data_IF_743826285028
#
_entry.id   IF_743826285028
#
_cell.length_a   1.000
_cell.length_b   1.000
_cell.length_c   1.000
_cell.angle_alpha   90.00
_cell.angle_beta   90.00
_cell.angle_gamma   90.00
#
_symmetry.space_group_name_H-M   'P 1'
#
loop_
_entity.id
_entity.type
_entity.pdbx_description
1 polymer ?
#
# COMPACT_ATOMS: atom_id res chain seq x y z
N UNK A 1 1.53 26.77 3.57
CA UNK A 1 0.69 26.76 4.57
C UNK A 1 -0.32 26.66 4.97
N UNK A 2 -1.68 26.23 5.48
CA UNK A 2 -2.81 26.94 5.33
C UNK A 2 -3.45 26.85 6.96
N UNK A 3 -3.06 28.21 7.70
CA UNK A 3 -3.34 28.35 9.08
C UNK A 3 -4.32 28.88 9.45
N UNK A 4 -5.49 28.77 8.52
CA UNK A 4 -7.64 28.92 8.75
C UNK A 4 -7.83 27.84 8.58
N UNK A 5 -9.21 27.82 9.39
CA UNK A 5 -9.50 28.93 10.11
C UNK A 5 -8.18 28.48 11.70
N UNK A 6 -8.75 29.71 12.42
CA UNK A 6 -7.55 29.32 14.14
C UNK A 6 -8.20 27.55 14.54
N UNK A 7 -7.46 27.12 15.31
CA UNK A 7 -7.32 25.80 15.52
C UNK A 7 -8.75 25.94 16.88
N UNK A 8 -9.05 27.14 17.39
CA UNK A 8 -10.13 26.99 18.09
C UNK A 8 -11.68 26.71 17.63
N UNK A 9 -11.67 27.75 15.97
CA UNK A 9 -12.85 26.86 15.92
C UNK A 9 -13.26 25.79 15.48
N UNK A 10 -12.03 25.08 14.83
CA UNK A 10 -12.79 23.49 14.31
C UNK A 10 -12.94 22.35 15.30
N UNK A 11 -13.33 23.13 16.72
CA UNK A 11 -13.81 22.83 17.76
C UNK A 11 -15.65 23.31 17.77
N UNK A 12 -15.73 24.09 17.03
CA UNK A 12 -16.76 24.81 17.08
C UNK A 12 -17.58 24.03 16.03
N UNK A 13 -18.93 23.19 16.45
CA UNK A 13 -20.08 22.10 15.58
C UNK A 13 -20.99 23.35 14.97
N UNK A 14 -20.54 24.61 14.85
CA UNK A 14 -21.96 25.67 13.97
C UNK A 14 -20.82 25.69 12.80
N UNK A 15 -19.56 26.21 12.89
CA UNK A 15 -18.76 26.79 11.90
C UNK A 15 -18.20 25.36 11.40
N UNK A 16 -17.28 24.73 11.76
CA UNK A 16 -16.59 23.21 11.14
C UNK A 16 -17.37 22.12 11.33
N UNK A 17 -18.38 21.98 12.23
CA UNK A 17 -18.68 20.59 12.21
C UNK A 17 -18.20 19.84 13.59
N UNK A 18 -17.81 20.36 14.06
CA UNK A 18 -16.41 19.76 14.82
C UNK A 18 -15.75 18.44 14.81
N UNK A 19 -14.97 18.80 13.44
CA UNK A 19 -13.89 17.94 13.08
C UNK A 19 -13.17 17.62 13.77
N UNK A 20 -12.63 18.52 15.17
CA UNK A 20 -12.11 17.73 16.05
C UNK A 20 -13.34 17.12 17.34
N UNK A 21 -12.39 16.04 17.94
CA UNK A 21 -13.46 15.30 18.94
C UNK A 21 -13.57 16.47 20.06
N UNK A 22 -15.02 16.05 20.73
CA UNK A 22 -15.52 16.91 21.96
C UNK A 22 -14.63 16.94 23.38
N UNK A 23 -13.45 15.82 22.93
CA UNK A 23 -12.19 16.14 23.82
C UNK A 23 -11.37 17.10 23.60
N UNK A 24 -11.37 17.49 22.22
CA UNK A 24 -9.61 18.37 21.64
C UNK A 24 -9.71 19.80 21.75
N UNK A 25 -8.85 20.19 21.75
CA UNK A 25 -8.64 21.92 22.35
C UNK A 25 -7.23 22.05 21.35
N UNK A 26 -7.03 23.81 20.95
CA UNK A 26 -6.21 23.83 20.40
C UNK A 26 -4.13 23.58 21.39
N UNK A 27 -4.45 23.35 22.28
CA UNK A 27 -3.48 22.80 23.06
C UNK A 27 -3.14 21.37 23.42
N UNK A 28 -4.09 20.65 23.57
CA UNK A 28 -4.46 19.38 24.05
C UNK A 28 -5.76 18.24 23.43
N UNK A 29 -5.31 17.41 23.43
CA UNK A 29 -6.44 16.40 23.05
C UNK A 29 -6.62 14.88 24.40
N UNK A 30 -7.49 14.23 24.17
CA UNK A 30 -7.23 13.13 25.05
C UNK A 30 -7.74 12.01 23.65
N UNK A 31 -6.89 10.75 24.37
CA UNK A 31 -7.13 9.68 23.68
C UNK A 31 -7.44 8.35 24.92
N UNK A 32 -8.19 6.96 24.38
CA UNK A 32 -8.62 6.01 25.25
C UNK A 32 -7.16 5.47 25.31
N UNK A 33 -6.28 5.08 26.88
CA UNK A 33 -5.61 3.84 26.90
C UNK A 33 -6.07 2.62 26.33
N UNK A 34 -4.96 1.78 25.46
CA UNK A 34 -4.58 0.67 25.23
C UNK A 34 -5.34 -0.24 26.15
N UNK A 35 -6.31 -1.40 26.60
CA UNK A 35 -6.89 -2.42 27.38
C UNK A 35 -7.45 -1.94 28.44
N UNK A 36 -7.52 -0.53 28.62
CA UNK A 36 -7.99 -0.27 30.12
C UNK A 36 -9.66 0.66 30.10
N UNK A 37 -10.21 -0.02 30.28
CA UNK A 37 -11.96 0.88 30.11
C UNK A 37 -11.78 2.15 31.40
N UNK A 38 -11.84 2.50 30.96
CA UNK A 38 -12.11 4.23 31.95
C UNK A 38 -10.90 5.04 31.91
N UNK A 39 -9.60 4.38 30.93
CA UNK A 39 -8.74 5.23 31.36
C UNK A 39 -8.03 6.47 30.17
N UNK A 40 -7.80 7.54 30.31
CA UNK A 40 -7.87 8.50 29.63
C UNK A 40 -6.51 9.51 29.22
N UNK A 41 -5.13 9.25 28.59
CA UNK A 41 -4.14 9.64 28.09
C UNK A 41 -4.51 11.19 27.48
N UNK A 42 -4.25 11.99 28.65
CA UNK A 42 -4.39 13.55 28.10
C UNK A 42 -2.74 13.46 27.20
N UNK A 43 -2.89 14.02 25.81
CA UNK A 43 -1.49 14.75 25.32
C UNK A 43 -1.53 16.45 24.38
N UNK A 44 -0.34 16.51 24.28
CA UNK A 44 -0.21 18.60 24.07
C UNK A 44 -0.67 17.93 22.31
N UNK A 45 -1.39 19.03 21.97
CA UNK A 45 -2.17 18.83 20.57
C UNK A 45 -1.35 19.92 19.47
N UNK A 46 -0.86 19.43 18.28
CA UNK A 46 -0.41 20.09 17.44
C UNK A 46 -0.93 20.52 16.17
N UNK A 47 -0.74 21.63 16.05
CA UNK A 47 -1.16 22.41 14.41
C UNK A 47 -0.71 21.18 13.07
N UNK A 48 -1.14 20.36 12.60
CA UNK A 48 -0.25 19.45 11.46
C UNK A 48 -0.89 20.17 10.24
N UNK A 49 -1.48 21.14 9.99
CA UNK A 49 -1.69 21.82 8.58
C UNK A 49 -0.37 22.15 7.92
N UNK A 50 -1.19 21.44 6.72
CA UNK A 50 0.80 21.98 5.68
C UNK A 50 2.03 20.77 6.23
N UNK A 51 1.64 19.75 7.04
CA UNK A 51 3.09 18.92 7.55
C UNK A 51 2.80 18.11 6.43
N UNK A 52 3.87 17.13 6.04
CA UNK A 52 3.80 16.01 5.43
C UNK A 52 4.96 14.78 5.95
N UNK A 53 4.51 13.82 6.32
CA UNK A 53 4.99 12.86 7.09
C UNK A 53 5.14 11.09 6.54
N UNK A 54 6.97 11.05 6.07
CA UNK A 54 7.15 9.55 5.72
C UNK A 54 7.17 8.82 6.70
N UNK A 55 6.32 7.75 6.39
CA UNK A 55 6.52 6.70 7.61
C UNK A 55 7.54 5.66 6.78
N UNK A 56 8.84 5.21 7.68
CA UNK A 56 9.23 4.09 6.79
C UNK A 56 10.04 3.15 7.63
N UNK A 57 10.48 2.24 7.26
CA UNK A 57 10.50 0.71 7.79
C UNK A 57 11.64 0.42 7.19
N UNK A 58 12.84 0.34 8.15
CA UNK A 58 14.33 -0.88 7.70
C UNK A 58 13.68 -2.34 7.55
N UNK A 59 12.68 -3.00 7.77
CA UNK A 59 12.22 -4.58 7.42
C UNK A 59 11.10 -4.41 6.69
N UNK A 60 11.09 -2.62 5.47
CA UNK A 60 10.12 -2.87 4.61
C UNK A 60 11.15 -3.59 3.36
N UNK A 61 10.50 -4.81 2.30
CA UNK A 61 10.89 -5.44 1.40
C UNK A 61 10.52 -5.27 0.02
N UNK A 62 9.71 -4.68 -0.05
CA UNK A 62 8.72 -4.17 -1.40
C UNK A 62 9.72 -4.03 -2.61
N UNK A 63 10.41 -3.03 -2.65
CA UNK A 63 11.80 -1.87 -3.20
C UNK A 63 12.84 -2.65 -2.88
N UNK A 64 13.19 -3.68 -3.02
CA UNK A 64 14.53 -3.75 -3.08
C UNK A 64 15.07 -4.08 -4.25
N UNK A 65 15.84 -3.50 -4.69
CA UNK A 65 16.83 -3.17 -6.01
C UNK A 65 18.60 -2.81 -5.56
N UNK A 66 19.54 -3.84 -6.21
CA UNK A 66 20.70 -3.53 -5.22
C UNK A 66 20.80 -2.45 -5.26
N UNK A 67 21.01 -1.25 -6.30
CA UNK A 67 21.24 -0.01 -6.37
C UNK A 67 20.36 1.63 -6.27
N UNK A 68 19.15 0.59 -5.29
CA UNK A 68 18.29 1.69 -5.10
C UNK A 68 18.10 1.83 -3.38
N UNK A 69 18.26 2.74 -3.03
CA UNK A 69 18.01 3.02 -1.67
C UNK A 69 16.65 3.70 -1.73
N UNK A 70 15.81 3.08 -1.78
CA UNK A 70 14.05 4.06 -0.97
C UNK A 70 13.73 4.13 -0.09
N UNK A 71 13.37 5.46 -0.31
CA UNK A 71 12.94 6.40 1.20
C UNK A 71 12.35 5.77 2.06
N UNK A 72 11.33 4.43 1.16
CA UNK A 72 10.29 3.74 2.28
C UNK A 72 11.07 3.05 3.34
N UNK A 73 12.30 2.07 2.68
CA UNK A 73 13.30 1.47 3.48
C UNK A 73 14.02 2.30 4.52
N UNK A 74 14.49 3.25 3.82
CA UNK A 74 15.88 3.65 4.68
C UNK A 74 15.85 5.41 5.04
N UNK A 75 14.30 5.77 5.11
CA UNK A 75 14.08 6.88 5.03
C UNK A 75 14.66 8.29 4.26
N UNK A 76 14.68 9.80 4.47
CA UNK A 76 15.60 10.41 3.82
C UNK A 76 16.56 10.99 4.84
N UNK A 77 17.83 10.58 3.95
CA UNK A 77 19.68 10.77 4.46
C UNK A 77 19.47 12.62 4.64
N UNK A 78 20.03 12.98 5.44
CA UNK A 78 21.00 14.18 5.84
C UNK A 78 22.20 14.52 5.11
N UNK A 79 22.45 13.59 3.90
CA UNK A 79 23.63 13.66 3.12
C UNK A 79 23.39 12.89 1.68
N UNK A 80 23.41 13.73 0.38
CA UNK A 80 22.53 13.40 -0.74
C UNK A 80 23.83 12.19 -1.55
N UNK A 81 24.08 11.76 -1.46
CA UNK A 81 25.46 10.90 -1.31
C UNK A 81 26.60 11.31 -1.13
N UNK A 82 27.95 11.05 -1.51
CA UNK A 82 29.25 10.76 -0.92
C UNK A 82 29.53 12.24 -1.37
N UNK A 83 29.27 12.97 -2.96
CA UNK A 83 29.85 13.99 -3.49
C UNK A 83 29.11 15.43 -3.41
N UNK A 84 27.63 15.20 -2.67
CA UNK A 84 26.97 15.68 -2.33
C UNK A 84 27.10 17.06 -1.21
N UNK A 85 27.07 18.18 -0.97
CA UNK A 85 26.78 19.14 0.15
C UNK A 85 25.19 19.70 0.67
N UNK A 86 24.47 18.62 -0.48
CA UNK A 86 22.91 19.02 0.27
C UNK A 86 22.79 18.25 1.16
N UNK A 87 21.83 19.00 2.17
CA UNK A 87 21.04 18.27 2.61
C UNK A 87 19.42 18.05 2.76
N UNK A 88 19.31 16.84 2.43
CA UNK A 88 17.94 16.97 1.86
C UNK A 88 16.62 16.75 2.81
N UNK A 89 17.17 16.63 4.20
CA UNK A 89 16.14 16.50 5.28
C UNK A 89 15.82 17.91 6.08
N UNK A 90 17.23 18.46 5.74
CA UNK A 90 17.08 20.27 5.91
C UNK A 90 16.55 21.42 4.85
N UNK A 91 16.42 20.83 3.60
CA UNK A 91 15.76 21.46 2.63
C UNK A 91 14.18 20.79 2.98
N UNK A 92 13.72 19.53 3.15
CA UNK A 92 12.33 19.50 2.93
C UNK A 92 11.72 19.96 4.50
N UNK A 93 12.81 20.05 5.74
CA UNK A 93 12.16 20.60 6.55
C UNK A 93 11.55 21.82 6.22
N UNK A 94 11.82 22.98 5.42
CA UNK A 94 11.50 23.91 5.01
C UNK A 94 10.12 23.79 4.18
N UNK A 95 10.07 22.67 3.30
CA UNK A 95 8.30 22.57 3.30
C UNK A 95 7.34 21.65 4.30
N UNK A 96 7.86 21.89 5.55
CA UNK A 96 7.10 21.00 6.39
C UNK A 96 7.55 19.68 6.60
N UNK A 97 8.10 18.64 5.87
CA UNK A 97 8.42 17.32 5.65
C UNK A 97 8.99 16.63 6.61
N UNK A 98 8.46 15.36 7.54
CA UNK A 98 8.82 15.13 8.83
C UNK A 98 8.91 13.36 7.70
N UNK A 99 9.94 12.74 9.45
CA UNK A 99 9.81 11.27 9.16
C UNK A 99 9.83 10.47 10.13
N UNK A 100 8.90 9.22 10.66
CA UNK A 100 9.67 8.95 11.74
C UNK A 100 9.91 7.33 11.17
N UNK A 101 10.62 6.72 11.99
CA UNK A 101 10.71 4.87 12.02
C UNK A 101 10.18 4.04 12.66
N UNK A 102 9.51 3.10 11.79
CA UNK A 102 8.71 2.16 12.35
C UNK A 102 9.45 1.30 12.05
N UNK A 103 9.74 -0.51 12.98
CA UNK A 103 10.58 -1.19 12.89
C UNK A 103 10.50 -2.49 14.11
N UNK A 104 10.31 -3.61 13.68
CA UNK A 104 9.65 -4.72 14.31
C UNK A 104 11.17 -5.06 15.70
N UNK A 105 12.06 -4.15 15.63
CA UNK A 105 13.64 -4.03 16.02
C UNK A 105 13.30 -3.76 17.83
N UNK A 106 14.06 -4.66 18.63
CA UNK A 106 14.39 -4.64 20.31
C UNK A 106 15.61 -3.74 20.16
N UNK A 107 15.83 -3.18 21.37
CA UNK A 107 16.91 -2.74 21.64
C UNK A 107 17.03 -2.57 22.92
N UNK A 108 18.06 -3.13 23.88
CA UNK A 108 18.20 -3.61 24.91
C UNK A 108 17.23 -3.99 26.01
N UNK A 109 16.55 -4.94 25.51
CA UNK A 109 15.14 -5.69 25.17
C UNK A 109 13.90 -4.98 25.55
N UNK A 110 13.95 -3.90 24.50
CA UNK A 110 12.55 -3.06 24.84
C UNK A 110 12.31 -2.74 23.10
N UNK A 111 11.42 -2.09 22.48
CA UNK A 111 11.09 -2.28 21.30
C UNK A 111 11.46 -0.95 20.92
N UNK A 112 11.89 -0.34 19.99
CA UNK A 112 12.32 0.87 19.32
C UNK A 112 11.02 1.79 19.33
N UNK A 113 10.70 2.44 20.04
CA UNK A 113 9.66 3.57 20.11
C UNK A 113 9.51 4.44 19.43
N UNK A 114 8.27 4.88 18.78
CA UNK A 114 7.92 5.73 17.55
C UNK A 114 7.39 6.75 18.26
N UNK A 115 7.82 7.96 18.20
CA UNK A 115 7.51 9.15 18.71
C UNK A 115 8.38 9.68 19.47
N UNK A 116 9.88 9.03 20.00
CA UNK A 116 10.63 9.47 21.00
C UNK A 116 10.80 11.02 20.41
N UNK A 117 11.74 12.56 21.35
CA UNK A 117 11.83 13.29 21.12
C UNK A 117 12.81 13.19 19.87
N UNK A 118 12.72 14.47 18.68
CA UNK A 118 13.35 14.25 17.95
C UNK A 118 14.81 14.80 17.90
N UNK A 119 15.51 13.44 16.89
CA UNK A 119 17.01 13.25 17.10
C UNK A 119 17.26 11.89 16.01
N UNK A 120 18.69 12.06 16.08
CA UNK A 120 19.20 10.71 15.46
C UNK A 120 19.04 9.66 16.03
N UNK A 121 18.08 8.71 15.52
CA UNK A 121 18.12 7.33 15.96
C UNK A 121 18.97 5.87 14.76
N UNK A 122 19.09 4.78 15.19
CA UNK A 122 20.19 3.86 14.73
C UNK A 122 18.95 3.38 13.84
N UNK A 123 19.72 3.47 12.26
CA UNK A 123 18.72 2.67 11.42
C UNK A 123 19.42 0.98 11.00
N UNK A 124 20.43 0.77 11.56
CA UNK A 124 20.98 -0.92 12.27
C UNK A 124 21.86 -0.30 13.63
N UNK A 125 21.79 -1.00 14.70
CA UNK A 125 22.39 -1.49 15.57
C UNK A 125 23.35 -2.46 15.52
N UNK A 126 24.52 -2.37 16.54
CA UNK A 126 25.50 -3.44 16.46
C UNK A 126 24.64 -5.30 16.58
N UNK A 127 25.40 -6.36 15.65
CA UNK A 127 24.67 -7.39 15.82
C UNK A 127 22.98 -7.18 15.22
N UNK A 128 22.37 -6.15 14.52
CA UNK A 128 21.03 -6.42 13.74
C UNK A 128 21.37 -7.02 12.11
N UNK A 129 19.92 -7.66 12.04
CA UNK A 129 20.48 -8.39 11.03
C UNK A 129 20.59 -7.24 9.67
N UNK A 130 21.31 -7.32 8.65
CA UNK A 130 21.79 -6.56 7.49
C UNK A 130 20.40 -6.63 6.76
N UNK A 131 19.66 -7.48 6.73
CA UNK A 131 18.36 -7.46 6.17
C UNK A 131 17.44 -7.77 7.03
N UNK A 132 16.24 -6.86 7.67
CA UNK A 132 15.68 -6.92 8.45
C UNK A 132 14.01 -8.41 8.05
N UNK A 133 14.02 -8.42 6.97
CA UNK A 133 13.51 -9.36 6.57
C UNK A 133 14.34 -10.38 5.95
N UNK A 134 13.90 -11.71 6.93
CA UNK A 134 14.74 -13.24 7.23
C UNK A 134 14.37 -13.90 5.52
N UNK A 135 14.02 -13.59 4.66
CA UNK A 135 14.29 -14.13 3.30
C UNK A 135 16.04 -14.00 2.81
N UNK A 136 16.77 -14.98 3.16
CA UNK A 136 17.63 -15.13 2.95
C UNK A 136 17.72 -14.94 1.20
N UNK A 137 16.66 -15.35 0.53
CA UNK A 137 17.14 -15.28 -0.69
C UNK A 137 16.46 -13.83 -1.42
N UNK A 138 15.95 -13.15 -1.37
CA UNK A 138 15.13 -11.83 -1.32
C UNK A 138 16.38 -10.86 -0.67
N UNK A 139 16.84 -10.85 0.15
CA UNK A 139 17.92 -10.14 0.91
C UNK A 139 19.48 -10.48 -0.08
N UNK A 140 19.78 -11.22 -0.78
CA UNK A 140 21.14 -11.60 -1.34
C UNK A 140 20.71 -11.11 -2.73
N UNK A 141 20.10 -10.75 -3.24
CA UNK A 141 19.44 -10.23 -5.10
C UNK A 141 19.34 -8.74 -4.85
N UNK A 142 18.97 -7.82 -3.81
CA UNK A 142 18.52 -6.47 -3.98
C UNK A 142 18.69 -5.49 -3.11
N UNK A 143 19.63 -5.77 -1.98
CA UNK A 143 19.34 -4.66 -1.01
C UNK A 143 21.01 -3.84 -0.93
N UNK A 144 20.80 -2.54 -1.33
CA UNK A 144 22.13 -1.59 -0.80
C UNK A 144 22.11 -1.96 1.09
N UNK A 145 23.23 -2.25 1.46
CA UNK A 145 23.52 -2.81 2.74
C UNK A 145 23.11 -1.57 3.39
N UNK A 146 22.15 -1.73 4.90
CA UNK A 146 22.46 -0.40 5.86
C UNK A 146 24.04 -1.11 6.64
N UNK A 147 24.86 -0.14 6.78
CA UNK A 147 25.96 -0.52 7.74
C UNK A 147 25.54 -0.07 8.80
N UNK A 148 26.13 -0.83 9.65
CA UNK A 148 26.14 -1.17 11.22
C UNK A 148 26.42 0.61 12.00
N UNK A 149 25.52 0.57 12.70
CA UNK A 149 25.97 2.05 13.55
C UNK A 149 25.59 3.15 12.67
N UNK A 150 24.79 3.24 11.02
CA UNK A 150 24.23 3.86 10.65
C UNK A 150 23.18 4.92 11.21
N UNK A 151 23.24 6.45 11.40
CA UNK A 151 22.04 6.86 12.33
C UNK A 151 21.35 7.85 11.09
N UNK A 152 20.35 8.35 11.21
CA UNK A 152 19.20 8.37 10.38
C UNK A 152 18.37 9.72 10.97
N UNK A 153 17.77 10.76 11.00
CA UNK A 153 17.77 11.87 11.75
C UNK A 153 16.29 11.73 11.62
N UNK A 154 15.31 11.34 12.84
CA UNK A 154 14.19 11.42 13.18
C UNK A 154 13.59 12.89 13.52
N UNK A 155 12.78 13.45 12.91
CA UNK A 155 12.74 15.14 12.81
C UNK A 155 11.46 15.26 13.66
N UNK A 156 10.27 14.27 13.10
CA UNK A 156 8.94 14.36 13.66
C UNK A 156 8.66 14.42 15.12
N UNK A 157 7.45 15.41 15.13
CA UNK A 157 7.33 15.50 16.92
C UNK A 157 7.28 14.17 17.81
N UNK A 158 7.40 14.50 18.68
CA UNK A 158 7.25 13.87 19.86
C UNK A 158 5.71 13.33 20.28
N UNK A 159 5.62 12.08 20.44
CA UNK A 159 4.38 11.80 20.85
C UNK A 159 4.38 11.43 22.52
N UNK A 160 3.54 11.49 23.18
CA UNK A 160 2.58 11.24 24.77
C UNK A 160 1.89 10.39 25.01
N UNK A 161 2.39 9.33 25.45
CA UNK A 161 3.43 8.81 25.77
C UNK A 161 3.97 8.47 24.58
N UNK A 162 5.54 8.32 23.46
CA UNK A 162 5.64 7.01 22.92
C UNK A 162 4.81 6.10 22.49
N UNK A 163 5.28 5.14 21.59
CA UNK A 163 4.41 3.70 21.26
C UNK A 163 5.34 3.10 20.38
N UNK A 164 4.83 1.43 21.12
CA UNK A 164 5.74 0.49 20.67
C UNK A 164 4.97 0.24 19.30
N UNK A 165 5.78 0.13 18.41
CA UNK A 165 4.90 -0.32 17.08
C UNK A 165 4.36 -1.50 17.37
N UNK A 166 3.10 -1.90 16.52
CA UNK A 166 2.74 -3.32 16.17
C UNK A 166 2.88 -3.78 14.63
N UNK A 167 4.13 -4.50 14.72
CA UNK A 167 4.16 -4.34 13.54
C UNK A 167 4.08 -5.92 12.76
N UNK A 168 3.57 -7.25 13.43
CA UNK A 168 2.47 -8.05 12.96
C UNK A 168 1.07 -8.53 12.91
N UNK A 169 0.65 -7.43 12.71
CA UNK A 169 -1.19 -7.14 12.00
C UNK A 169 -0.89 -7.90 11.00
N UNK A 170 -2.51 -8.49 10.89
CA UNK A 170 -2.52 -9.46 9.45
C UNK A 170 -2.02 -10.65 9.31
N UNK A 171 -0.67 -10.82 10.17
CA UNK A 171 0.04 -11.89 9.95
C UNK A 171 -0.82 -13.58 10.23
N UNK A 172 -0.65 -14.23 9.10
CA UNK A 172 -1.20 -15.75 9.81
C UNK A 172 -0.79 -16.62 11.05
N UNK A 173 -1.67 -16.79 11.77
CA UNK A 173 -1.47 -16.84 13.78
C UNK A 173 -0.33 -17.65 13.57
N UNK A 174 0.04 -18.84 12.56
CA UNK A 174 1.05 -20.51 12.95
C UNK A 174 2.09 -19.74 12.33
N UNK A 175 2.07 -18.84 11.60
CA UNK A 175 3.63 -18.18 11.16
C UNK A 175 3.50 -16.83 11.43
N UNK A 176 3.31 -16.83 12.35
CA UNK A 176 3.20 -15.20 13.19
C UNK A 176 5.27 -14.42 13.20
N UNK A 177 5.39 -13.56 12.86
CA UNK A 177 6.92 -12.83 12.97
C UNK A 177 7.49 -12.66 14.22
N UNK A 178 8.40 -12.21 14.30
CA UNK A 178 8.89 -11.67 15.67
C UNK A 178 10.16 -10.60 15.63
N UNK A 179 10.93 -10.23 16.21
CA UNK A 179 11.81 -9.20 16.47
C UNK A 179 12.86 -9.61 15.19
N UNK A 180 13.32 -10.80 14.98
CA UNK A 180 13.88 -11.86 13.96
C UNK A 180 13.56 -12.05 12.63
N UNK A 181 12.12 -12.75 12.76
CA UNK A 181 11.86 -13.33 11.66
C UNK A 181 10.95 -13.04 11.52
N UNK A 182 10.34 -12.63 9.69
CA UNK A 182 9.40 -12.42 8.82
C UNK A 182 8.43 -13.37 9.32
N UNK A 183 6.93 -12.62 9.55
CA UNK A 183 5.80 -13.92 9.36
C UNK A 183 5.69 -13.50 8.21
N UNK A 184 4.24 -14.06 8.18
CA UNK A 184 3.76 -14.75 6.70
C UNK A 184 2.17 -14.27 6.52
N UNK A 185 1.73 -13.36 5.06
CA UNK A 185 0.12 -13.39 4.66
C UNK A 185 -0.07 -13.84 3.92
N UNK A 186 -1.57 -14.19 4.21
CA UNK A 186 -2.07 -14.62 3.29
C UNK A 186 -2.56 -13.34 1.87
N UNK A 187 -2.54 -14.07 1.19
CA UNK A 187 -2.67 -12.89 -0.24
C UNK A 187 -4.05 -12.31 -0.28
N UNK A 188 -3.68 -11.07 -0.77
CA UNK A 188 -5.12 -9.84 -0.66
C UNK A 188 -6.01 -10.28 -1.29
N UNK A 189 -6.90 -9.21 -2.06
CA UNK A 189 -7.76 -9.67 -3.05
C UNK A 189 -7.15 -9.18 -4.37
N UNK A 190 -6.30 -8.41 -4.25
CA UNK A 190 -5.08 -8.18 -5.40
C UNK A 190 -4.21 -9.28 -5.57
N UNK A 191 -3.62 -9.28 -5.20
CA UNK A 191 -2.51 -10.69 -4.99
C UNK A 191 -3.32 -11.93 -5.96
N UNK A 192 -5.12 -12.38 -5.51
CA UNK A 192 -6.04 -12.99 -5.57
C UNK A 192 -5.97 -12.93 -6.85
N UNK A 193 -6.52 -11.85 -7.25
CA UNK A 193 -6.91 -11.84 -8.61
C UNK A 193 -5.92 -11.47 -9.82
N UNK A 194 -4.22 -11.06 -9.24
CA UNK A 194 -3.14 -11.75 -10.03
C UNK A 194 -2.65 -12.76 -10.15
N UNK A 195 -3.15 -13.97 -9.16
CA UNK A 195 -3.09 -15.33 -9.35
C UNK A 195 -3.70 -15.66 -10.07
N UNK A 196 -5.05 -15.22 -10.13
CA UNK A 196 -6.14 -16.37 -11.36
C UNK A 196 -5.96 -15.68 -12.67
N UNK A 197 -5.56 -14.58 -13.06
CA UNK A 197 -5.05 -14.12 -14.32
C UNK A 197 -3.41 -14.61 -14.73
N UNK A 198 -2.75 -15.56 -13.69
CA UNK A 198 -1.37 -15.69 -14.21
C UNK A 198 -1.56 -17.25 -14.86
N UNK A 199 -1.18 -17.61 -16.42
CA UNK A 199 -1.50 -18.21 -17.20
C UNK A 199 -0.17 -19.35 -17.00
N UNK A 200 1.14 -19.15 -15.89
CA UNK A 200 1.56 -20.05 -15.89
C UNK A 200 1.47 -20.48 -13.70
N UNK A 201 0.45 -20.47 -13.56
CA UNK A 201 0.07 -20.72 -12.13
C UNK A 201 -0.32 -22.04 -12.43
N UNK A 202 0.00 -22.96 -10.99
CA UNK A 202 -0.38 -24.16 -11.04
C UNK A 202 -1.41 -24.39 -10.24
N UNK A 203 -2.55 -24.52 -10.76
CA UNK A 203 -3.99 -25.16 -10.57
C UNK A 203 -4.32 -26.64 -10.40
N UNK A 204 -5.43 -26.65 -8.82
CA UNK A 204 -5.34 -28.12 -8.54
C UNK A 204 -6.76 -28.60 -10.14
N UNK A 205 -6.79 -29.95 -10.34
CA UNK A 205 -7.25 -30.67 -10.97
C UNK A 205 -8.64 -31.55 -10.11
N UNK A 206 -10.03 -31.33 -11.17
CA UNK A 206 -10.79 -31.92 -10.38
C UNK A 206 -11.44 -32.96 -11.32
N UNK A 207 -11.62 -33.70 -10.82
CA UNK A 207 -12.77 -34.89 -11.54
C UNK A 207 -13.73 -34.42 -11.60
N UNK A 208 -14.22 -35.04 -12.63
CA UNK A 208 -15.80 -35.10 -13.29
C UNK A 208 -16.80 -36.13 -13.57
N UNK A 209 -15.99 -37.11 -14.61
CA UNK A 209 -16.25 -38.28 -14.82
C UNK A 209 -15.39 -38.82 -15.90
N UNK A 210 -15.41 -40.67 -15.41
CA UNK A 210 -14.74 -41.57 -16.51
C UNK A 210 -15.61 -41.53 -17.81
N UNK A 211 -14.58 -42.02 -18.76
CA UNK A 211 -15.33 -42.01 -20.41
C UNK A 211 -14.73 -42.81 -21.04
N UNK A 212 -15.06 -43.25 -21.86
CA UNK A 212 -14.39 -44.68 -22.98
C UNK A 212 -14.51 -44.18 -24.32
N UNK A 213 -13.46 -44.17 -24.94
CA UNK A 213 -13.75 -43.48 -26.63
C UNK A 213 -13.49 -42.40 -26.98
N UNK A 214 -13.83 -41.85 -28.01
CA UNK A 214 -13.76 -40.45 -28.60
C UNK A 214 -14.09 -39.82 -27.59
N UNK A 215 -13.92 -38.16 -27.10
CA UNK A 215 -14.24 -36.99 -26.81
C UNK A 215 -13.82 -35.63 -27.17
N UNK A 216 -14.78 -35.18 -27.77
CA UNK A 216 -14.70 -33.48 -27.84
C UNK A 216 -14.62 -32.75 -26.41
N UNK A 217 -13.31 -32.07 -26.36
CA UNK A 217 -13.05 -31.11 -25.10
C UNK A 217 -13.69 -30.09 -25.00
N UNK A 218 -13.67 -29.48 -26.01
CA UNK A 218 -14.42 -28.03 -26.54
C UNK A 218 -15.70 -28.68 -25.89
N UNK A 219 -16.85 -29.43 -26.60
CA UNK A 219 -17.92 -29.17 -25.84
C UNK A 219 -18.53 -30.09 -24.48
N UNK A 220 -17.72 -30.43 -23.90
CA UNK A 220 -17.32 -31.03 -22.98
C UNK A 220 -17.17 -29.53 -21.85
N UNK A 221 -16.45 -28.78 -22.26
CA UNK A 221 -15.81 -27.23 -21.18
C UNK A 221 -17.48 -26.61 -21.40
N UNK A 222 -18.08 -26.15 -22.57
CA UNK A 222 -18.84 -25.99 -22.78
C UNK A 222 -20.23 -26.34 -22.21
N UNK A 223 -20.38 -27.50 -22.05
CA UNK A 223 -21.66 -28.36 -21.14
C UNK A 223 -21.45 -27.64 -20.01
N UNK A 224 -20.20 -28.17 -19.32
CA UNK A 224 -19.98 -27.80 -17.92
C UNK A 224 -20.17 -26.32 -17.66
N UNK A 225 -19.37 -25.39 -18.04
CA UNK A 225 -19.58 -23.99 -18.19
C UNK A 225 -21.31 -23.26 -18.20
N UNK A 226 -22.30 -23.98 -18.38
CA UNK A 226 -23.39 -23.74 -19.38
C UNK A 226 -24.27 -22.80 -18.11
N UNK A 227 -24.94 -21.79 -18.14
CA UNK A 227 -25.58 -21.95 -16.77
C UNK A 227 -24.79 -21.10 -15.44
N UNK A 228 -23.27 -21.39 -15.69
CA UNK A 228 -22.66 -20.73 -14.28
C UNK A 228 -22.47 -18.88 -14.63
N UNK A 229 -22.49 -18.30 -13.62
CA UNK A 229 -21.77 -17.09 -13.45
C UNK A 229 -20.02 -17.40 -13.66
N UNK A 230 -19.21 -16.20 -14.03
CA UNK A 230 -17.94 -15.86 -14.82
C UNK A 230 -16.99 -16.97 -13.94
N UNK A 231 -17.30 -16.63 -12.06
CA UNK A 231 -16.48 -16.94 -10.82
C UNK A 231 -16.51 -18.62 -10.75
N UNK A 232 -17.49 -18.98 -11.65
CA UNK A 232 -17.31 -20.17 -11.47
C UNK A 232 -17.54 -21.34 -12.75
N UNK A 233 -17.19 -20.78 -13.74
CA UNK A 233 -16.70 -21.35 -15.12
C UNK A 233 -15.39 -22.00 -14.65
N UNK A 234 -14.73 -23.37 -15.50
CA UNK A 234 -13.49 -23.64 -15.43
C UNK A 234 -13.15 -22.98 -16.63
N UNK A 235 -12.02 -22.92 -16.60
CA UNK A 235 -10.93 -22.28 -18.23
C UNK A 235 -10.96 -23.91 -19.20
N UNK A 236 -10.39 -24.32 -18.60
CA UNK A 236 -9.78 -25.58 -19.48
C UNK A 236 -10.37 -27.08 -18.77
N UNK A 237 -10.80 -28.25 -19.75
CA UNK A 237 -10.96 -29.38 -19.70
C UNK A 237 -9.98 -30.67 -20.21
N UNK A 238 -9.28 -31.18 -19.52
CA UNK A 238 -8.54 -32.57 -19.61
C UNK A 238 -9.33 -33.87 -19.58
N UNK A 239 -8.05 -34.42 -20.41
CA UNK A 239 -8.26 -35.99 -20.31
C UNK A 239 -7.18 -36.70 -19.61
N UNK A 240 -7.07 -37.63 -18.67
CA UNK A 240 -6.36 -38.98 -18.26
C UNK A 240 -6.34 -39.78 -18.79
N UNK A 241 -5.04 -40.47 -19.19
CA UNK A 241 -5.43 -42.06 -19.51
C UNK A 241 -5.32 -42.71 -18.53
N UNK A 242 -6.72 -43.60 -18.19
CA UNK A 242 -6.47 -44.68 -16.93
C UNK A 242 -5.87 -46.15 -17.52
N UNK A 243 -6.74 -46.49 -18.56
CA UNK A 243 -5.83 -47.54 -18.88
C UNK A 243 -4.99 -48.22 -20.56
N UNK A 244 -4.32 -48.43 -20.23
CA UNK A 244 -3.94 -49.06 -21.77
C UNK A 244 -2.34 -48.67 -21.89
N UNK A 245 -1.08 -49.78 -22.52
CA UNK A 245 -0.14 -49.46 -22.95
C UNK A 245 0.27 -48.83 -24.20
N UNK A 246 1.00 -48.11 -24.59
CA UNK A 246 1.20 -47.67 -25.97
C UNK A 246 0.29 -46.53 -26.53
N UNK A 247 0.20 -47.04 -27.98
CA UNK A 247 -0.73 -45.93 -28.67
C UNK A 247 -2.21 -46.02 -28.09
N UNK A 248 -3.05 -44.74 -28.30
CA UNK A 248 -4.37 -44.66 -27.87
C UNK A 248 -5.39 -45.15 -28.25
N UNK A 249 -5.80 -46.37 -27.95
CA UNK A 249 -7.04 -46.92 -28.41
C UNK A 249 -8.80 -46.57 -28.28
N UNK A 250 -9.32 -47.29 -28.90
CA UNK A 250 -10.75 -47.21 -28.98
C UNK A 250 -11.20 -47.54 -27.01
N UNK A 251 -10.91 -48.75 -27.04
CA UNK A 251 -11.21 -49.57 -25.51
C UNK A 251 -10.50 -48.43 -24.03
N UNK A 252 -9.66 -47.71 -24.78
CA UNK A 252 -9.27 -46.79 -23.29
C UNK A 252 -10.26 -46.25 -22.59
N UNK A 253 -9.83 -46.12 -21.33
CA UNK A 253 -10.80 -44.91 -20.27
C UNK A 253 -10.23 -43.76 -19.71
N UNK A 254 -10.84 -42.88 -20.11
CA UNK A 254 -9.67 -41.83 -19.43
C UNK A 254 -10.72 -41.12 -18.35
N UNK A 255 -10.33 -40.30 -17.23
CA UNK A 255 -10.67 -39.41 -16.45
C UNK A 255 -10.59 -38.13 -17.53
N UNK A 256 -11.83 -37.48 -16.92
CA UNK A 256 -11.74 -36.14 -17.62
C UNK A 256 -11.59 -35.02 -16.79
N UNK A 257 -11.20 -34.33 -16.41
CA UNK A 257 -10.68 -33.73 -14.96
C UNK A 257 -10.71 -31.89 -15.50
N UNK A 258 -11.72 -30.96 -14.68
CA UNK A 258 -11.42 -29.77 -14.84
C UNK A 258 -10.17 -28.97 -13.87
N UNK A 259 -10.01 -27.77 -14.20
CA UNK A 259 -9.08 -26.93 -13.89
C UNK A 259 -9.66 -26.17 -12.79
N UNK A 260 -9.36 -25.74 -11.60
CA UNK A 260 -10.03 -24.80 -10.22
C UNK A 260 -10.54 -23.83 -11.30
N UNK A 261 -12.01 -23.54 -10.90
CA UNK A 261 -12.50 -22.39 -10.97
C UNK A 261 -12.10 -21.35 -10.45
N UNK A 262 -12.58 -19.58 -10.81
CA UNK A 262 -11.55 -18.63 -9.94
C UNK A 262 -12.32 -18.72 -8.88
N UNK A 263 -13.28 -18.83 -8.43
CA UNK A 263 -13.93 -18.84 -7.31
C UNK A 263 -13.03 -20.10 -6.45
N UNK A 264 -13.13 -21.16 -6.35
CA UNK A 264 -12.54 -22.49 -6.29
C UNK A 264 -11.13 -21.99 -5.34
N UNK A 265 -10.14 -21.27 -6.69
CA UNK A 265 -8.92 -20.90 -6.10
C UNK A 265 -8.64 -19.83 -4.94
N UNK A 266 -9.51 -18.67 -5.02
CA UNK A 266 -10.02 -17.98 -4.07
C UNK A 266 -10.04 -18.65 -2.76
N UNK A 267 -11.08 -19.19 -2.77
CA UNK A 267 -11.72 -20.08 -1.84
C UNK A 267 -10.27 -21.08 -1.58
N UNK A 268 -9.41 -21.58 -2.11
CA UNK A 268 -7.93 -22.29 -1.92
C UNK A 268 -7.14 -21.29 -0.86
N UNK A 269 -6.99 -20.05 -1.72
CA UNK A 269 -6.23 -19.29 -1.21
C UNK A 269 -6.93 -18.25 0.37
N UNK A 270 -7.61 -18.29 0.38
CA UNK A 270 -8.80 -17.73 1.44
C UNK A 270 -8.20 -18.77 2.70
N UNK A 271 -8.42 -20.47 2.09
CA UNK A 271 -8.19 -21.28 3.61
C UNK A 271 -7.05 -22.17 3.84
N UNK A 272 -6.50 -21.63 2.86
CA UNK A 272 -5.13 -22.87 2.54
C UNK A 272 -3.61 -22.42 3.80
N UNK A 273 -3.04 -22.75 4.48
CA UNK A 273 -2.05 -22.27 5.75
C UNK A 273 -0.59 -23.11 4.79
N UNK A 274 -0.78 -23.51 3.63
CA UNK A 274 0.36 -23.86 2.71
C UNK A 274 1.01 -22.82 2.86
N UNK A 275 2.50 -22.93 2.95
CA UNK A 275 3.75 -21.78 2.60
C UNK A 275 3.81 -21.62 0.88
N UNK A 276 3.20 -22.25 -0.14
CA UNK A 276 3.04 -21.84 -1.13
C UNK A 276 2.19 -20.60 -1.76
N UNK A 277 1.23 -20.16 -0.76
CA UNK A 277 0.08 -19.58 -0.44
C UNK A 277 0.36 -18.80 0.27
N UNK A 278 1.20 -18.52 1.60
CA UNK A 278 1.39 -17.63 1.99
C UNK A 278 2.83 -17.28 1.55
N UNK A 279 2.46 -15.61 1.77
CA UNK A 279 4.02 -14.83 1.12
C UNK A 279 4.60 -14.25 2.43
N UNK A 280 5.72 -14.14 2.64
CA UNK A 280 6.13 -13.45 3.79
C UNK A 280 5.78 -11.94 3.88
N UNK A 281 5.78 -11.54 4.88
CA UNK A 281 5.05 -10.06 5.22
C UNK A 281 6.30 -9.45 5.05
N UNK A 282 6.48 -8.43 4.02
CA UNK A 282 7.21 -7.16 3.29
C UNK A 282 7.29 -6.30 4.25
N UNK A 283 6.22 -6.19 5.62
CA UNK A 283 6.21 -4.59 6.55
C UNK A 283 6.37 -3.45 5.90
N UNK A 284 6.18 -2.98 4.10
CA UNK A 284 5.75 -2.26 3.66
C UNK A 284 4.24 -1.43 4.65
N UNK A 285 3.23 -2.04 4.52
CA UNK A 285 1.94 -2.10 4.86
C UNK A 285 2.11 -2.44 6.88
N UNK A 286 2.70 -3.26 7.42
CA UNK A 286 2.87 -3.53 8.25
C UNK A 286 2.21 -2.53 9.18
N UNK A 287 2.49 -1.31 9.23
CA UNK A 287 2.40 -0.08 10.07
C UNK A 287 0.78 0.26 10.13
N UNK A 288 0.63 0.02 8.91
CA UNK A 288 -1.41 0.67 8.64
C UNK A 288 -2.09 -0.84 9.04
N UNK A 289 -1.87 -2.06 9.41
CA UNK A 289 -2.58 -3.22 9.47
C UNK A 289 -2.77 -3.04 11.32
N UNK A 290 -2.68 -2.24 11.98
CA UNK A 290 -2.81 -2.61 13.54
C UNK A 290 -3.60 -0.87 13.81
N UNK A 291 -5.27 -1.12 14.15
CA UNK A 291 -5.76 0.15 14.55
C UNK A 291 -4.72 0.84 16.13
N UNK A 292 -4.13 0.45 16.96
CA UNK A 292 -3.10 0.89 17.61
C UNK A 292 -2.21 1.90 16.86
N UNK A 293 -1.27 1.06 16.42
CA UNK A 293 -0.62 1.99 15.10
C UNK A 293 -1.36 3.57 15.03
N UNK A 294 -2.39 3.39 14.42
CA UNK A 294 -3.41 4.64 13.58
C UNK A 294 -3.87 5.26 15.33
N UNK A 295 -4.17 4.58 16.59
CA UNK A 295 -4.68 5.90 17.38
C UNK A 295 -3.50 6.22 18.17
N UNK A 296 -2.42 6.01 17.84
CA UNK A 296 -1.46 6.57 19.11
C UNK A 296 -0.24 7.10 17.95
N UNK A 297 0.13 6.72 16.82
CA UNK A 297 0.77 7.53 15.79
C UNK A 297 0.20 8.56 14.58
N UNK A 298 -0.15 7.59 14.04
CA UNK A 298 -0.74 8.00 12.58
C UNK A 298 -1.90 9.15 12.30
N UNK A 299 -2.99 9.29 13.78
CA UNK A 299 -3.93 10.22 13.85
C UNK A 299 -3.10 11.13 14.74
N UNK A 300 -2.20 10.87 15.32
CA UNK A 300 -1.67 12.35 15.58
C UNK A 300 -0.88 13.16 14.49
N UNK A 301 -0.54 12.49 13.57
CA UNK A 301 0.21 13.22 12.16
C UNK A 301 -0.77 13.74 11.43
N UNK A 302 -1.90 13.05 11.09
CA UNK A 302 -2.89 13.72 10.11
C UNK A 302 -2.89 15.04 10.58
N UNK A 303 -3.44 15.78 9.30
CA UNK A 303 -3.51 17.36 9.86
C UNK A 303 -5.40 17.15 9.93
N UNK A 304 -5.60 17.98 10.97
CA UNK A 304 -6.20 18.59 11.46
C UNK A 304 -7.68 19.59 10.70
N UNK A 305 -8.62 18.90 9.90
CA UNK A 305 -9.21 20.53 8.64
C UNK A 305 -9.52 20.08 7.80
N UNK A 306 -10.16 20.32 7.19
CA UNK A 306 -10.43 20.10 5.60
C UNK A 306 -9.29 20.79 4.50
N UNK A 307 -9.96 20.20 3.38
CA UNK A 307 -9.06 20.97 2.32
C UNK A 307 -9.81 22.07 1.85
N UNK A 308 -9.46 23.22 1.38
CA UNK A 308 -10.08 24.25 1.36
C UNK A 308 -10.87 23.91 -0.50
N UNK A 309 -10.61 22.92 -1.00
CA UNK A 309 -11.15 22.78 -2.01
C UNK A 309 -12.70 22.07 -2.00
N UNK A 310 -12.70 21.53 -0.66
CA UNK A 310 -13.71 20.66 0.25
C UNK A 310 -14.65 21.56 0.71
N UNK A 311 -14.33 22.62 1.05
CA UNK A 311 -15.52 23.68 1.55
C UNK A 311 -16.26 24.36 1.02
N UNK A 312 -16.18 24.49 -0.49
CA UNK A 312 -16.94 24.54 -1.84
C UNK A 312 -17.53 23.26 -2.04
N UNK A 313 -18.93 23.38 -2.01
CA UNK A 313 -20.03 22.06 -2.11
C UNK A 313 -19.67 21.39 -3.87
N UNK A 314 -19.69 22.54 -4.43
CA UNK A 314 -19.39 22.30 -6.11
C UNK A 314 -18.02 21.76 -6.60
N UNK A 315 -17.47 22.37 -5.86
CA UNK A 315 -15.78 21.61 -5.69
C UNK A 315 -15.88 20.18 -5.73
N UNK A 316 -16.37 20.37 -4.40
CA UNK A 316 -16.13 19.07 -3.22
C UNK A 316 -16.87 18.04 -4.48
N UNK A 317 -17.89 18.18 -4.97
CA UNK A 317 -18.86 17.27 -5.66
C UNK A 317 -17.85 16.98 -7.03
N UNK A 318 -17.50 17.77 -7.53
CA UNK A 318 -16.84 17.48 -8.89
C UNK A 318 -15.29 16.54 -8.29
N UNK A 319 -14.43 16.61 -7.24
CA UNK A 319 -13.14 15.98 -7.11
C UNK A 319 -13.31 15.18 -6.75
N UNK A 320 -14.89 14.29 -5.88
CA UNK A 320 -15.23 13.45 -5.75
C UNK A 320 -16.01 12.90 -6.88
N UNK A 321 -16.64 13.10 -7.94
CA UNK A 321 -16.69 12.42 -8.85
C UNK A 321 -15.64 11.92 -10.02
N UNK A 322 -14.27 12.56 -10.17
CA UNK A 322 -13.07 12.63 -10.55
C UNK A 322 -12.01 11.48 -10.16
N UNK A 323 -12.14 11.76 -8.71
CA UNK A 323 -11.52 10.63 -8.02
C UNK A 323 -11.86 9.11 -8.44
N UNK A 324 -13.17 8.88 -8.77
CA UNK A 324 -13.51 7.52 -9.43
C UNK A 324 -13.57 7.74 -10.79
N UNK A 325 -11.97 7.51 -11.05
CA UNK A 325 -11.52 7.85 -12.29
C UNK A 325 -12.27 6.97 -14.04
N UNK A 326 -12.66 5.55 -12.84
CA UNK A 326 -13.04 4.31 -13.57
C UNK A 326 -14.77 4.99 -14.46
N UNK A 327 -14.56 5.58 -14.66
CA UNK A 327 -15.94 6.30 -15.60
C UNK A 327 -16.35 5.79 -16.94
N UNK A 328 -17.24 5.18 -17.44
CA UNK A 328 -18.20 5.20 -18.76
C UNK A 328 -18.62 6.85 -19.36
N UNK A 329 -18.59 6.61 -20.59
CA UNK A 329 -19.18 8.37 -20.95
C UNK A 329 -20.22 8.57 -20.65
N UNK A 330 -21.01 7.45 -19.85
CA UNK A 330 -22.79 8.21 -19.46
C UNK A 330 -22.46 8.81 -18.10
N UNK A 331 -21.41 8.32 -17.57
CA UNK A 331 -20.77 8.88 -15.86
C UNK A 331 -20.10 10.07 -16.49
N UNK A 332 -19.44 10.25 -17.05
CA UNK A 332 -18.51 11.41 -17.67
C UNK A 332 -19.67 12.47 -17.95
N UNK A 333 -20.00 12.36 -18.80
CA UNK A 333 -21.09 13.14 -19.51
C UNK A 333 -21.91 14.33 -17.74
N UNK A 334 -22.02 13.76 -16.99
CA UNK A 334 -22.45 14.14 -15.80
C UNK A 334 -21.79 14.54 -14.91
N UNK A 335 -20.40 14.01 -14.95
CA UNK A 335 -19.10 14.75 -14.01
C UNK A 335 -19.17 16.15 -14.67
N UNK A 336 -18.91 16.37 -16.09
CA UNK A 336 -18.76 17.87 -16.77
C UNK A 336 -19.86 18.58 -16.60
N UNK A 337 -20.48 18.25 -16.13
CA UNK A 337 -22.18 19.05 -15.59
C UNK A 337 -22.52 19.68 -14.45
N UNK A 338 -21.46 18.91 -13.73
CA UNK A 338 -21.47 19.38 -12.10
C UNK A 338 -21.25 21.02 -12.33
N UNK A 339 -21.57 21.80 -11.17
CA UNK A 339 -21.43 23.41 -11.38
C UNK A 339 -19.84 23.30 -11.29
N UNK A 340 -19.23 22.52 -10.12
CA UNK A 340 -17.64 22.50 -9.52
C UNK A 340 -16.38 22.95 -11.00
N UNK A 341 -17.04 22.17 -12.09
CA UNK A 341 -16.57 21.60 -13.23
C UNK A 341 -15.47 22.67 -14.03
N UNK A 342 -16.51 24.16 -13.93
CA UNK A 342 -16.25 25.16 -14.77
C UNK A 342 -15.05 25.76 -13.81
N UNK A 343 -14.51 25.16 -13.16
CA UNK A 343 -13.98 26.38 -11.32
C UNK A 343 -12.49 25.28 -11.69
N UNK A 344 -12.51 24.18 -11.99
CA UNK A 344 -10.98 23.28 -12.74
C UNK A 344 -10.73 24.37 -13.73
N UNK A 345 -9.17 24.36 -14.13
CA UNK A 345 -8.48 25.51 -15.23
C UNK A 345 -8.89 24.20 -16.43
N UNK A 346 -8.54 25.27 -17.63
CA UNK A 346 -8.80 24.12 -18.80
C UNK A 346 -7.09 22.73 -18.85
N UNK A 347 -6.63 23.09 -18.11
CA UNK A 347 -5.42 21.72 -18.19
C UNK A 347 -5.84 20.83 -17.36
N UNK A 348 -6.27 21.42 -16.30
CA UNK A 348 -7.00 20.30 -15.51
C UNK A 348 -8.40 19.60 -15.73
N UNK A 349 -9.17 20.11 -16.81
CA UNK A 349 -10.23 19.42 -17.37
C UNK A 349 -9.87 18.74 -18.48
N UNK A 350 -8.23 19.01 -19.22
CA UNK A 350 -8.47 18.67 -20.42
C UNK A 350 -7.20 17.04 -19.88
N UNK A 351 -6.95 17.05 -18.59
CA UNK A 351 -5.85 15.70 -18.63
C UNK A 351 -7.50 15.02 -17.79
N UNK A 352 -8.01 15.69 -17.12
CA UNK A 352 -9.58 14.34 -16.50
C UNK A 352 -10.51 13.92 -17.61
N UNK A 353 -10.63 14.56 -19.08
CA UNK A 353 -11.18 13.99 -20.42
C UNK A 353 -10.22 13.35 -21.12
N UNK A 354 -8.96 13.26 -20.54
CA UNK A 354 -7.95 12.58 -21.26
C UNK A 354 -7.98 11.15 -20.45
N UNK A 355 -7.93 11.19 -19.04
CA UNK A 355 -8.24 9.96 -18.29
C UNK A 355 -8.86 9.31 -18.41
N UNK A 356 -10.23 9.71 -18.65
CA UNK A 356 -11.20 9.09 -19.32
C UNK A 356 -11.42 8.49 -20.77
N UNK A 357 -10.91 9.08 -21.56
CA UNK A 357 -10.88 8.65 -22.88
C UNK A 357 -9.51 7.33 -22.48
N UNK A 358 -8.26 7.42 -21.93
CA UNK A 358 -7.73 6.33 -21.54
C UNK A 358 -8.36 5.31 -20.72
N UNK A 359 -9.35 5.25 -19.99
CA UNK A 359 -9.89 4.19 -19.30
C UNK A 359 -10.70 3.19 -20.52
N UNK A 360 -11.70 4.56 -21.28
CA UNK A 360 -12.90 3.72 -21.91
C UNK A 360 -12.01 3.04 -23.21
N UNK A 361 -11.09 3.89 -23.73
CA UNK A 361 -10.76 3.53 -25.32
C UNK A 361 -9.39 3.00 -25.27
N UNK A 362 -8.63 3.06 -23.75
CA UNK A 362 -6.68 2.94 -24.18
C UNK A 362 -6.16 3.87 -25.04
N UNK A 363 -6.66 4.85 -24.98
CA UNK A 363 -6.40 6.31 -25.59
C UNK A 363 -5.37 7.10 -24.54
N UNK A 364 -4.15 6.70 -25.06
CA UNK A 364 -3.08 7.83 -23.88
C UNK A 364 -3.13 9.01 -23.83
N UNK A 365 -3.24 9.74 -22.72
CA UNK A 365 -2.90 11.00 -22.94
C UNK A 365 -2.03 11.82 -23.76
N UNK A 366 -2.04 13.34 -24.38
CA UNK A 366 -0.96 13.75 -25.28
C UNK A 366 -0.58 14.19 -24.86
N UNK A 367 0.91 14.38 -25.23
CA UNK A 367 2.59 14.63 -24.71
C UNK A 367 2.51 15.82 -24.15
N UNK A 368 1.42 17.14 -24.78
CA UNK A 368 1.35 18.03 -24.31
C UNK A 368 0.65 18.24 -22.73
N UNK A 369 0.03 17.16 -22.35
CA UNK A 369 -0.51 17.04 -20.76
C UNK A 369 0.25 15.70 -20.14
N UNK A 370 0.75 14.77 -20.63
CA UNK A 370 1.65 14.04 -19.76
C UNK A 370 2.72 13.73 -21.23
N UNK A 371 4.44 14.06 -20.19
CA UNK A 371 5.38 14.20 -20.96
C UNK A 371 5.35 12.55 -21.01
N UNK A 372 5.66 12.46 -22.56
CA UNK A 372 6.16 10.89 -22.74
C UNK A 372 7.81 10.86 -22.33
N UNK A 373 9.02 11.83 -22.55
CA UNK A 373 9.83 12.09 -22.51
C UNK A 373 10.18 12.14 -20.94
N UNK A 374 10.68 10.93 -20.03
CA UNK A 374 11.06 11.28 -18.51
C UNK A 374 11.79 12.52 -18.18
N UNK A 375 11.37 13.14 -17.35
CA UNK A 375 12.58 14.48 -16.78
C UNK A 375 13.36 13.92 -16.94
N UNK A 376 14.46 14.62 -16.85
CA UNK A 376 16.62 14.99 -16.93
C UNK A 376 16.35 14.30 -15.79
N UNK A 377 17.34 13.27 -15.56
CA UNK A 377 17.82 13.63 -14.10
C UNK A 377 19.07 14.33 -14.27
N UNK A 378 18.47 15.47 -12.33
CA UNK A 378 19.32 16.24 -12.26
C UNK A 378 20.75 16.07 -11.95
N UNK A 379 21.72 16.27 -12.53
CA UNK A 379 23.35 16.30 -12.91
C UNK A 379 23.31 17.45 -12.04
N UNK A 380 24.64 17.22 -11.69
CA UNK A 380 24.75 18.82 -10.55
C UNK A 380 25.04 20.38 -11.05
N UNK A 381 24.90 20.02 -12.25
CA UNK A 381 24.64 21.95 -13.30
C UNK A 381 23.45 22.00 -13.13
N UNK A 382 22.37 21.73 -13.21
CA UNK A 382 21.14 21.76 -13.61
C UNK A 382 20.47 22.85 -12.28
N UNK A 383 21.00 22.33 -10.98
CA UNK A 383 20.31 23.13 -9.60
C UNK A 383 20.18 24.28 -9.33
N UNK A 384 21.28 24.94 -9.78
CA UNK A 384 21.48 26.35 -9.53
C UNK A 384 20.73 27.55 -10.49
N UNK A 385 19.61 27.12 -10.66
CA UNK A 385 19.01 27.73 -11.79
C UNK A 385 17.47 27.56 -11.67
N UNK A 386 16.74 27.79 -10.28
CA UNK A 386 15.85 27.98 -10.40
C UNK A 386 15.34 28.37 -8.66
N UNK A 387 15.31 29.85 -8.72
CA UNK A 387 15.49 30.79 -7.50
C UNK A 387 14.34 31.44 -8.24
N UNK A 388 13.01 31.21 -7.75
CA UNK A 388 12.40 31.99 -7.83
C UNK A 388 10.85 31.98 -6.73
#
# INVERSE_FOLDING_TARGET
PHPQPPLSDLCNPATYCGRSGPQWSPTQGTRKDKGKVGNLTVFPERDNRGKVYLYFCPDDTTVALDDVRGIGTFGVWDIHGKDSTRNPMAELKAVRFYQRMWTKRYRDDSPVMVGKPPGYDLLRAKNESRYAGDSWFAGLLSKGPTEEGHRILINAEQLYPPHAPAMFGGEEENYKGDQNKSGRDRPDDANKANAVGNPRAKLRWHFVRNHTGSIDLERELAQWNMGKAPGQQTRIIIKRRLTGDGAPRPSDTYEILREDTPDEIREFMDESNSTEVLDFNSYHSGLLRSPENHQWVTAMDIAIGQAKCLDDPAMRDVLVAIADWKMDKKKFEVVEKLPGWIKLSDEAQALVKASNAYYERGIFPPPELVPLTPPSLLTGSQINGVSK
#
